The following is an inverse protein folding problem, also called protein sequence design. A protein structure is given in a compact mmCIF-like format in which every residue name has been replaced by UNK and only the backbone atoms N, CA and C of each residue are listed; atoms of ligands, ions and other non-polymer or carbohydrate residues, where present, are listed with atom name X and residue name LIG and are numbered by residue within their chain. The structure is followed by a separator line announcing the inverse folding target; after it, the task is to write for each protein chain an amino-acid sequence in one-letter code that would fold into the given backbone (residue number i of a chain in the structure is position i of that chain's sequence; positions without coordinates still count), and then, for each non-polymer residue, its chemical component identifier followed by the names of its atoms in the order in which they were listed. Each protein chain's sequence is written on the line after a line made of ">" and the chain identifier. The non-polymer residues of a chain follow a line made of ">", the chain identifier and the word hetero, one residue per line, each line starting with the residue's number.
data_IF_992362602549
#
_entry.id   IF_992362602549
#
_cell.length_a   1.000
_cell.length_b   1.000
_cell.length_c   1.000
_cell.angle_alpha   90.00
_cell.angle_beta   90.00
_cell.angle_gamma   90.00
#
_symmetry.space_group_name_H-M   'P 1'
#
loop_
_entity.id
_entity.type
_entity.pdbx_description
1 polymer ?
#
# COMPACT_ATOMS: atom_id res chain seq x y z
N UNK A 1 4.49 -9.11 -4.77
CA UNK A 1 4.40 -8.32 -3.31
C UNK A 1 3.92 -7.11 -3.67
N UNK A 2 3.09 -6.93 -1.97
CA UNK A 2 3.07 -5.21 -2.24
C UNK A 2 3.70 -4.69 -0.62
N UNK A 3 3.85 -3.21 -0.72
CA UNK A 3 4.57 -2.79 0.22
C UNK A 3 4.05 -1.14 0.03
N UNK A 4 4.53 -0.94 1.67
CA UNK A 4 4.16 0.55 2.35
C UNK A 4 5.26 1.39 1.39
N UNK A 5 5.11 2.25 1.15
CA UNK A 5 6.42 3.05 0.95
C UNK A 5 6.08 4.54 1.69
N UNK A 6 7.37 4.76 2.53
CA UNK A 6 7.73 5.81 3.28
C UNK A 6 7.61 7.25 2.65
N UNK A 7 8.08 7.43 1.19
CA UNK A 7 8.31 8.37 1.06
C UNK A 7 7.67 8.46 -0.63
N UNK A 8 7.11 9.59 -1.54
CA UNK A 8 6.51 9.17 -2.66
C UNK A 8 7.16 10.79 -3.09
N UNK A 9 7.85 10.92 -4.40
CA UNK A 9 8.14 11.86 -5.15
C UNK A 9 7.33 11.72 -6.43
N UNK A 10 6.83 12.69 -6.75
CA UNK A 10 5.46 12.76 -8.22
C UNK A 10 6.09 13.08 -9.52
N UNK A 11 7.34 14.35 -8.99
CA UNK A 11 8.09 14.88 -10.07
C UNK A 11 8.42 13.99 -11.16
N UNK A 12 7.83 14.33 -12.49
CA UNK A 12 8.63 13.69 -13.72
C UNK A 12 7.77 12.30 -13.39
N UNK A 13 6.75 12.26 -12.97
CA UNK A 13 5.54 10.61 -13.14
C UNK A 13 4.36 11.25 -13.37
N UNK A 14 4.18 10.93 -14.57
CA UNK A 14 2.75 11.11 -15.80
C UNK A 14 1.79 10.42 -14.74
N UNK A 15 0.54 10.91 -14.46
CA UNK A 15 -0.50 9.99 -13.82
C UNK A 15 -1.16 9.33 -15.20
N UNK A 16 -1.58 7.82 -14.97
CA UNK A 16 -1.43 7.26 -16.14
C UNK A 16 -3.15 6.74 -15.60
N UNK A 17 -3.34 6.70 -14.76
CA UNK A 17 -4.81 6.29 -14.40
C UNK A 17 -5.42 7.01 -12.77
N UNK A 18 -6.74 7.39 -12.97
CA UNK A 18 -7.60 7.54 -11.72
C UNK A 18 -8.74 7.00 -11.28
N UNK A 19 -8.87 6.20 -10.36
CA UNK A 19 -10.07 5.71 -9.97
C UNK A 19 -10.64 6.25 -9.15
N UNK A 20 -12.03 6.90 -8.55
CA UNK A 20 -12.32 7.48 -7.92
C UNK A 20 -11.58 8.70 -6.73
N UNK A 21 -10.78 8.86 -7.51
CA UNK A 21 -9.90 9.97 -7.26
C UNK A 21 -8.49 9.72 -6.74
N UNK A 22 -8.07 8.42 -6.63
CA UNK A 22 -6.90 8.26 -5.88
C UNK A 22 -6.10 7.93 -7.53
N UNK A 23 -5.13 8.44 -7.14
CA UNK A 23 -4.04 8.67 -8.13
C UNK A 23 -3.43 7.29 -7.96
N UNK A 24 -3.08 6.82 -9.92
CA UNK A 24 -2.52 5.82 -9.65
C UNK A 24 -1.13 6.14 -10.83
N UNK A 25 -0.15 5.21 -10.55
CA UNK A 25 1.07 5.85 -11.27
C UNK A 25 1.65 4.40 -11.71
N UNK A 26 2.33 4.37 -13.12
CA UNK A 26 2.85 3.30 -13.08
C UNK A 26 4.15 3.75 -13.55
N UNK A 27 5.16 2.50 -12.55
CA UNK A 27 6.88 2.89 -12.63
C UNK A 27 7.19 0.88 -12.58
N UNK A 28 8.40 1.50 -12.64
CA UNK A 28 9.04 0.40 -11.99
C UNK A 28 9.59 0.06 -10.68
N UNK A 29 9.18 -1.09 -9.76
CA UNK A 29 9.18 -1.03 -8.97
C UNK A 29 10.70 -1.96 -8.52
N UNK A 30 10.80 -1.88 -7.33
CA UNK A 30 11.99 -2.91 -7.29
C UNK A 30 11.31 -4.75 -7.24
N UNK A 31 12.18 -5.45 -7.52
CA UNK A 31 12.10 -6.90 -7.55
C UNK A 31 11.15 -7.38 -6.90
N UNK A 32 9.89 -7.86 -7.43
CA UNK A 32 9.15 -8.37 -6.68
C UNK A 32 7.85 -7.89 -6.34
N UNK A 33 7.76 -6.73 -5.92
CA UNK A 33 7.23 -5.50 -5.81
C UNK A 33 5.88 -5.29 -6.65
N UNK A 34 4.57 -5.14 -6.73
CA UNK A 34 3.58 -5.16 -7.76
C UNK A 34 3.36 -4.11 -7.37
N UNK A 35 2.90 -3.47 -6.29
CA UNK A 35 2.47 -2.22 -5.85
C UNK A 35 2.45 -1.60 -4.55
N UNK A 36 2.52 -0.42 -4.56
CA UNK A 36 3.13 0.25 -3.44
C UNK A 36 2.07 1.51 -2.89
N UNK A 37 1.21 1.30 -1.83
CA UNK A 37 0.43 2.49 -1.10
C UNK A 37 1.08 3.01 -0.60
N UNK A 38 0.93 4.99 -0.89
CA UNK A 38 1.81 6.21 -0.32
C UNK A 38 1.12 6.53 0.99
N UNK A 39 1.79 7.26 1.69
CA UNK A 39 1.00 8.23 2.68
C UNK A 39 0.48 9.15 2.18
N UNK A 40 0.97 9.65 1.01
CA UNK A 40 0.38 10.74 0.59
C UNK A 40 -0.86 10.78 -0.36
N UNK A 41 -1.65 9.68 -0.10
CA UNK A 41 -2.96 8.94 -1.19
C UNK A 41 -2.68 8.62 -2.35
N UNK A 42 -1.53 8.41 -2.70
CA UNK A 42 -1.33 7.81 -4.11
C UNK A 42 -1.13 6.44 -3.97
N UNK A 43 -0.78 5.68 -5.41
CA UNK A 43 -0.45 4.19 -5.76
C UNK A 43 0.69 3.74 -6.72
N UNK A 44 1.44 3.37 -6.34
CA UNK A 44 2.36 3.06 -7.73
C UNK A 44 2.17 1.65 -8.03
N UNK A 45 2.04 1.38 -9.44
CA UNK A 45 1.98 -0.33 -10.07
C UNK A 45 3.10 -0.48 -10.74
N UNK A 46 3.31 -1.73 -10.80
CA UNK A 46 4.45 -1.90 -11.50
C UNK A 46 4.10 -1.77 -12.88
N UNK A 47 5.17 -1.28 -14.06
CA UNK A 47 4.95 -1.41 -15.34
C UNK A 47 4.70 -2.75 -15.89
N UNK A 48 4.14 -3.23 -16.80
CA UNK A 48 3.64 -4.55 -17.60
C UNK A 48 3.24 -5.80 -16.88
N UNK A 49 2.45 -5.24 -15.80
CA UNK A 49 1.27 -6.03 -15.42
C UNK A 49 -0.08 -6.10 -16.55
N UNK A 50 -0.67 -7.41 -16.48
CA UNK A 50 -2.05 -7.07 -17.51
C UNK A 50 -2.88 -6.08 -16.89
N UNK A 51 -4.56 -6.13 -17.82
CA UNK A 51 -5.09 -5.67 -16.84
C UNK A 51 -5.50 -5.91 -15.91
N UNK A 52 -5.79 -7.52 -15.72
CA UNK A 52 -6.81 -7.72 -14.74
C UNK A 52 -5.45 -8.01 -12.93
N UNK A 53 -4.26 -8.23 -13.50
CA UNK A 53 -3.20 -7.78 -12.50
C UNK A 53 -3.43 -6.22 -11.79
N UNK A 54 -3.07 -5.61 -12.94
CA UNK A 54 -3.02 -4.26 -12.08
C UNK A 54 -4.32 -3.57 -11.55
N UNK A 55 -5.43 -4.24 -11.55
CA UNK A 55 -6.76 -3.63 -10.96
C UNK A 55 -6.86 -4.07 -9.96
N UNK A 56 -6.34 -5.40 -9.53
CA UNK A 56 -6.23 -6.11 -8.55
C UNK A 56 -5.07 -6.02 -7.30
N UNK A 57 -4.01 -5.23 -8.05
CA UNK A 57 -3.00 -4.77 -7.18
C UNK A 57 -4.06 -3.42 -7.08
N UNK A 58 -4.09 -2.85 -7.81
CA UNK A 58 -5.07 -1.40 -7.17
C UNK A 58 -6.10 -1.18 -6.28
N UNK A 59 -6.94 -2.92 -6.08
CA UNK A 59 -7.61 -2.31 -5.10
C UNK A 59 -7.16 -3.05 -4.12
N UNK A 60 -5.71 -3.85 -3.91
CA UNK A 60 -5.65 -4.12 -3.07
C UNK A 60 -5.20 -2.72 -2.33
N UNK A 61 -4.15 -2.17 -2.73
CA UNK A 61 -3.65 -1.47 -2.71
C UNK A 61 -4.76 -0.02 -1.77
N UNK A 62 -5.86 0.36 -2.51
CA UNK A 62 -6.98 0.93 -1.79
C UNK A 62 -7.47 0.90 -0.19
N UNK A 63 -7.48 -0.60 -0.14
CA UNK A 63 -7.42 -0.99 1.30
C UNK A 63 -6.60 -0.65 2.16
N UNK A 64 -5.19 -0.58 2.02
CA UNK A 64 -4.08 0.54 2.54
C UNK A 64 -4.59 1.85 2.53
N UNK A 65 -4.81 2.45 1.63
CA UNK A 65 -4.93 3.79 1.57
C UNK A 65 -6.30 4.23 2.83
N UNK A 66 -7.27 3.13 2.66
CA UNK A 66 -8.78 3.10 3.27
C UNK A 66 -8.45 3.26 5.15
N UNK A 67 -7.07 1.98 5.48
CA UNK A 67 -6.65 1.87 6.37
C UNK A 67 -5.51 3.01 7.39
N UNK A 68 -5.25 3.48 6.06
CA UNK A 68 -4.22 4.69 6.44
C UNK A 68 -5.77 6.47 7.17
N UNK A 69 -6.84 6.66 5.77
CA UNK A 69 -6.90 7.51 6.58
C UNK A 69 -8.14 7.07 7.04
N UNK A 70 -8.07 6.18 7.74
CA UNK A 70 -9.29 5.82 9.24
C UNK A 70 -8.09 5.84 10.41
N UNK A 71 -7.04 6.01 10.17
CA UNK A 71 -5.57 5.80 11.40
C UNK A 71 -5.28 4.62 12.10
N UNK A 72 -6.26 3.65 11.34
CA UNK A 72 -5.70 2.12 11.82
C UNK A 72 -3.96 1.67 11.37
N UNK A 73 -4.05 2.18 10.42
CA UNK A 73 -2.72 1.39 9.53
C UNK A 73 -1.64 2.97 9.92
N UNK A 74 -0.36 2.95 10.20
CA UNK A 74 0.69 4.11 10.21
C UNK A 74 1.93 3.23 9.76
N UNK A 75 2.92 4.09 9.10
CA UNK A 75 4.30 3.52 8.76
C UNK A 75 5.30 4.64 9.00
N UNK A 76 6.46 4.62 9.35
CA UNK A 76 7.95 5.57 9.00
C UNK A 76 8.51 4.46 8.37
N UNK A 77 9.94 4.82 8.38
CA UNK A 77 11.00 4.85 7.59
C UNK A 77 11.23 3.38 8.73
N UNK A 78 10.49 2.89 9.93
CA UNK A 78 11.14 2.28 11.06
C UNK A 78 10.54 0.89 11.50
N UNK A 79 9.22 1.42 11.43
CA UNK A 79 7.90 1.17 12.20
C UNK A 79 6.77 1.01 11.09
N UNK A 80 5.55 -0.54 11.45
CA UNK A 80 4.45 -0.53 11.13
C UNK A 80 3.71 0.27 12.26
N UNK A 81 2.43 0.63 12.24
CA UNK A 81 1.97 0.29 13.70
C UNK A 81 0.30 0.48 13.32
N UNK A 82 -0.40 -0.86 13.51
CA UNK A 82 -1.46 -1.22 13.23
C UNK A 82 -2.51 -1.27 14.43
N UNK A 83 -3.50 -1.10 14.26
CA UNK A 83 -5.03 -0.81 15.17
C UNK A 83 -6.09 -2.11 14.51
N UNK A 84 -6.48 -2.65 15.07
CA UNK A 84 -7.59 -3.61 14.29
C UNK A 84 -9.03 -2.97 14.48
N UNK A 85 -8.78 -2.00 15.24
CA UNK A 85 -10.06 -0.93 14.94
C UNK A 85 -9.81 0.39 15.86
N UNK A 86 -10.48 1.58 15.84
CA UNK A 86 -10.17 2.39 16.56
C UNK A 86 -10.11 2.85 17.81
N UNK A 87 -10.73 1.87 18.77
CA UNK A 87 -10.72 1.56 19.77
C UNK A 87 -9.49 0.78 20.43
N UNK A 88 -8.99 -0.15 19.97
CA UNK A 88 -7.74 -1.22 20.13
C UNK A 88 -6.85 -0.71 20.25
N UNK A 89 -5.99 -1.55 20.72
CA UNK A 89 -4.56 -0.73 21.14
C UNK A 89 -3.73 -0.92 19.53
N UNK A 90 -2.89 -0.07 20.17
CA UNK A 90 -2.14 -0.35 18.19
C UNK A 90 -1.03 -1.07 19.17
N UNK A 91 -0.54 -2.24 17.54
CA UNK A 91 0.50 -2.88 17.30
C UNK A 91 1.78 -2.39 16.75
N UNK A 92 3.08 -2.17 16.93
CA UNK A 92 4.06 -1.94 16.41
C UNK A 92 4.86 -2.69 16.05
N UNK A 93 5.61 -2.98 14.91
CA UNK A 93 6.06 -3.84 14.22
C UNK A 93 7.42 -2.94 13.54
N UNK A 94 8.40 -3.90 14.19
CA UNK A 94 10.07 -2.96 13.14
C UNK A 94 10.05 -3.77 11.83
N UNK A 95 10.18 -2.59 10.53
CA UNK A 95 10.32 -3.20 9.44
C UNK A 95 11.22 -3.83 9.23
N UNK A 96 12.41 -3.57 9.78
CA UNK A 96 13.44 -4.12 9.39
C UNK A 96 13.50 -6.15 9.77
N UNK A 97 12.60 -6.15 10.94
CA UNK A 97 12.36 -7.71 11.05
C UNK A 97 11.20 -8.38 10.48
N UNK A 98 10.25 -7.51 9.75
CA UNK A 98 8.79 -8.09 9.44
C UNK A 98 9.44 -8.40 8.35
N UNK A 99 8.40 -9.28 7.58
CA UNK A 99 8.47 -9.73 5.87
C UNK A 99 6.79 -8.31 5.52
N UNK A 100 6.98 -7.90 5.03
CA UNK A 100 6.63 -6.62 4.41
C UNK A 100 5.66 -7.57 3.43
N UNK A 101 4.38 -7.30 3.20
CA UNK A 101 3.13 -8.02 2.25
C UNK A 101 3.08 -9.61 2.75
N UNK A 102 3.33 -10.24 3.74
CA UNK A 102 3.00 -11.19 4.37
C UNK A 102 1.44 -11.50 4.82
N UNK A 103 0.48 -12.31 3.68
CA UNK A 103 -0.91 -12.13 4.20
C UNK A 103 -1.24 -12.20 5.44
N UNK A 104 -0.12 -12.86 6.18
CA UNK A 104 -0.95 -13.09 7.80
C UNK A 104 -0.98 -12.04 8.82
N UNK A 105 0.06 -10.98 7.87
CA UNK A 105 -0.56 -9.42 8.89
C UNK A 105 -2.21 -8.80 8.58
N UNK A 106 -2.63 -8.78 10.03
CA UNK A 106 -4.40 -8.25 9.32
C UNK A 106 -4.66 -7.02 8.18
N UNK A 107 -3.20 -6.19 8.51
CA UNK A 107 -3.93 -5.45 7.70
C UNK A 107 -4.01 -6.03 5.81
N UNK A 108 -2.88 -6.95 5.85
CA UNK A 108 -2.58 -7.94 4.62
C UNK A 108 -4.19 -8.50 4.21
N UNK A 109 -4.38 -8.99 5.32
CA UNK A 109 -5.68 -10.00 5.11
C UNK A 109 -7.16 -9.61 4.87
N UNK A 110 -6.86 -8.29 5.40
CA UNK A 110 -8.06 -7.72 5.27
C UNK A 110 -8.08 -6.85 3.22
N UNK A 111 -7.33 -6.67 3.02
CA UNK A 111 -6.38 -6.32 1.54
C UNK A 111 -6.42 -7.23 0.79
N UNK A 112 -6.07 -8.60 1.13
CA UNK A 112 -6.89 -10.06 0.17
C UNK A 112 -8.26 -9.89 -0.12
N UNK A 113 -9.01 -9.64 0.75
CA UNK A 113 -9.88 -10.00 1.18
C UNK A 113 -11.34 -9.31 0.26
N UNK A 114 -10.42 -8.09 -0.23
CA UNK A 114 -11.50 -7.54 -0.95
C UNK A 114 -11.34 -7.64 -3.22
#
# INVERSE_FOLDING_TARGET
>A
MFRLKDKSVLFGIDKDTSTHGTPVFKKDLEGGVMAEANRDGTIFVQKGLSTKQTRDAVEHEKVHLDQMAAGRLQYDENTVTWKKDTRSPARVYQRLTMNEGDPNFEWEKEAYKK
#
